data_IF_902868913331
#
_entry.id   IF_902868913331
#
_cell.length_a   1.000
_cell.length_b   1.000
_cell.length_c   1.000
_cell.angle_alpha   90.00
_cell.angle_beta   90.00
_cell.angle_gamma   90.00
#
_symmetry.space_group_name_H-M   'P 1'
#
loop_
_entity.id
_entity.type
_entity.pdbx_description
1 polymer ?
#
# COMPACT_ATOMS: atom_id res chain seq x y z
N UNK A 1 -7.81 22.41 -14.39
CA UNK A 1 -7.70 21.71 -12.82
C UNK A 1 -9.11 22.14 -12.15
N UNK A 2 -9.16 21.23 -11.29
CA UNK A 2 -10.04 21.20 -10.58
C UNK A 2 -10.52 21.78 -9.84
N UNK A 3 -9.70 23.39 -9.47
CA UNK A 3 -10.45 24.62 -8.73
C UNK A 3 -11.46 25.12 -9.95
N UNK A 4 -10.46 24.96 -11.24
CA UNK A 4 -11.67 25.67 -12.29
C UNK A 4 -12.60 25.32 -12.36
N UNK A 5 -12.90 24.19 -12.63
CA UNK A 5 -14.55 23.48 -12.31
C UNK A 5 -15.09 23.92 -11.32
N UNK A 6 -14.89 23.81 -9.84
CA UNK A 6 -15.30 24.16 -9.24
C UNK A 6 -16.06 25.88 -9.49
N UNK A 7 -14.62 26.49 -9.31
CA UNK A 7 -14.97 28.21 -10.27
C UNK A 7 -16.08 28.28 -10.73
N UNK A 8 -16.15 27.79 -11.91
CA UNK A 8 -17.44 27.27 -12.96
C UNK A 8 -18.56 27.37 -12.26
N UNK A 9 -18.83 26.13 -12.08
CA UNK A 9 -19.89 25.80 -11.23
C UNK A 9 -20.23 26.51 -10.03
N UNK A 10 -19.25 27.36 -9.16
CA UNK A 10 -19.79 28.23 -8.39
C UNK A 10 -20.95 29.29 -8.62
N UNK A 11 -19.54 29.72 -10.00
CA UNK A 11 -20.39 31.43 -10.45
C UNK A 11 -21.39 31.13 -11.57
N UNK A 12 -21.81 29.57 -12.35
CA UNK A 12 -23.12 29.29 -12.57
C UNK A 12 -24.10 29.20 -11.87
N UNK A 13 -24.08 28.56 -10.84
CA UNK A 13 -24.81 28.39 -9.12
C UNK A 13 -25.31 29.65 -9.29
N UNK A 14 -24.36 30.87 -8.74
CA UNK A 14 -24.47 31.55 -8.13
C UNK A 14 -25.76 32.83 -8.89
N UNK A 15 -25.34 32.76 -10.25
CA UNK A 15 -26.39 33.25 -11.30
C UNK A 15 -27.68 33.18 -11.11
N UNK A 16 -27.86 31.12 -11.35
CA UNK A 16 -29.16 30.46 -11.81
C UNK A 16 -29.72 30.57 -9.95
N UNK A 17 -29.16 30.80 -9.34
CA UNK A 17 -29.75 30.71 -7.75
C UNK A 17 -30.89 31.99 -7.67
N UNK A 18 -29.75 33.18 -8.44
CA UNK A 18 -30.69 34.33 -8.36
C UNK A 18 -32.10 34.52 -9.51
N UNK A 19 -32.22 33.83 -10.32
CA UNK A 19 -33.41 33.69 -11.20
C UNK A 19 -34.41 32.57 -11.42
N UNK A 20 -34.07 31.97 -10.29
CA UNK A 20 -35.07 30.18 -9.80
C UNK A 20 -34.38 29.38 -8.91
N UNK A 21 -35.78 28.97 -8.01
CA UNK A 21 -35.40 27.91 -6.85
C UNK A 21 -36.48 26.94 -7.21
N UNK A 22 -36.81 26.20 -8.51
CA UNK A 22 -37.37 25.31 -8.78
C UNK A 22 -36.34 24.17 -9.73
N UNK A 23 -36.95 23.39 -10.32
CA UNK A 23 -37.16 22.96 -11.15
C UNK A 23 -35.49 22.59 -12.15
N UNK A 24 -35.26 23.92 -12.59
CA UNK A 24 -34.53 24.32 -13.31
C UNK A 24 -33.13 24.66 -12.79
N UNK A 25 -33.15 24.70 -11.67
CA UNK A 25 -31.86 24.69 -10.36
C UNK A 25 -31.78 23.38 -10.34
N UNK A 26 -32.35 22.27 -10.31
CA UNK A 26 -32.47 21.03 -10.07
C UNK A 26 -31.62 20.27 -11.27
N UNK A 27 -32.47 20.73 -12.73
CA UNK A 27 -31.48 20.49 -14.11
C UNK A 27 -30.10 20.98 -13.87
N UNK A 28 -30.12 21.91 -13.41
CA UNK A 28 -28.68 22.79 -13.44
C UNK A 28 -27.30 21.72 -12.58
N UNK A 29 -27.99 21.40 -11.22
CA UNK A 29 -27.38 20.76 -10.22
C UNK A 29 -27.18 19.04 -10.88
N UNK A 30 -27.79 18.69 -11.29
CA UNK A 30 -27.64 17.08 -12.35
C UNK A 30 -27.17 17.28 -13.37
N UNK A 31 -26.38 18.71 -14.08
CA UNK A 31 -25.59 18.88 -14.85
C UNK A 31 -24.10 19.27 -14.35
N UNK A 32 -23.64 19.39 -12.98
CA UNK A 32 -22.83 19.53 -12.76
C UNK A 32 -22.44 18.29 -11.60
N UNK A 33 -23.22 17.39 -11.34
CA UNK A 33 -23.12 15.75 -10.96
C UNK A 33 -22.66 15.27 -12.44
N UNK A 34 -22.61 15.40 -13.32
CA UNK A 34 -22.43 14.70 -14.41
C UNK A 34 -21.21 15.05 -14.96
N UNK A 35 -20.99 16.51 -14.75
CA UNK A 35 -19.42 17.42 -14.90
C UNK A 35 -18.44 16.91 -14.07
N UNK A 36 -18.60 16.53 -12.80
CA UNK A 36 -17.31 16.22 -11.72
C UNK A 36 -17.51 14.69 -11.66
N UNK A 37 -18.20 14.06 -12.04
CA UNK A 37 -18.28 12.84 -11.85
C UNK A 37 -17.27 12.22 -13.23
N UNK A 38 -18.02 12.91 -14.27
CA UNK A 38 -16.99 12.40 -15.56
C UNK A 38 -15.31 13.10 -15.49
N UNK A 39 -15.08 13.97 -14.68
CA UNK A 39 -14.26 14.72 -14.39
C UNK A 39 -13.35 13.18 -13.52
N UNK A 40 -14.40 12.78 -12.40
CA UNK A 40 -13.34 11.69 -11.65
C UNK A 40 -13.37 10.22 -12.37
N UNK A 41 -13.99 10.43 -13.56
CA UNK A 41 -13.73 8.85 -14.45
C UNK A 41 -12.49 9.55 -15.21
N UNK A 42 -12.21 10.48 -15.53
CA UNK A 42 -11.02 11.12 -16.75
C UNK A 42 -9.81 10.74 -15.51
N UNK A 43 -9.53 11.54 -14.17
CA UNK A 43 -8.86 11.13 -13.64
C UNK A 43 -8.28 9.54 -13.05
N UNK A 44 -9.23 8.87 -12.92
CA UNK A 44 -9.29 7.06 -12.58
C UNK A 44 -8.15 6.79 -13.76
N UNK A 45 -8.77 6.83 -15.30
CA UNK A 45 -7.96 6.32 -16.39
C UNK A 45 -6.96 6.89 -16.33
N UNK A 46 -6.29 7.98 -15.79
CA UNK A 46 -4.93 8.56 -15.92
C UNK A 46 -4.06 8.11 -14.34
N UNK A 47 -4.65 7.41 -13.30
CA UNK A 47 -4.38 7.10 -12.20
C UNK A 47 -3.90 5.29 -12.80
N UNK A 48 -5.08 4.62 -13.37
CA UNK A 48 -4.83 3.56 -14.13
C UNK A 48 -3.47 3.70 -14.75
N UNK A 49 -3.76 4.27 -15.70
CA UNK A 49 -2.22 4.03 -17.05
C UNK A 49 -1.13 4.26 -16.42
N UNK A 50 -0.82 5.58 -15.29
CA UNK A 50 0.36 5.56 -14.44
C UNK A 50 0.35 4.34 -13.45
N UNK A 51 -0.35 3.71 -12.89
CA UNK A 51 -0.50 2.52 -12.06
C UNK A 51 0.24 1.53 -13.20
N UNK A 52 -0.32 0.99 -14.39
CA UNK A 52 0.11 0.06 -14.99
C UNK A 52 0.86 0.32 -15.55
N UNK A 53 1.94 1.61 -15.80
CA UNK A 53 3.00 2.02 -16.70
C UNK A 53 4.33 1.48 -15.15
N UNK A 54 4.23 2.06 -13.78
CA UNK A 54 4.56 1.79 -12.45
C UNK A 54 5.39 -0.15 -12.14
N UNK A 55 3.63 -0.20 -12.69
CA UNK A 55 3.86 -2.30 -12.39
C UNK A 55 4.47 -2.79 -13.90
N UNK A 56 4.21 -2.62 -14.72
CA UNK A 56 4.93 -3.10 -16.01
C UNK A 56 6.70 -3.07 -15.91
N UNK A 57 7.14 -1.90 -15.63
CA UNK A 57 8.68 -1.41 -15.57
C UNK A 57 9.32 -2.92 -14.81
N UNK A 58 8.38 -3.46 -14.36
CA UNK A 58 8.91 -5.23 -13.72
C UNK A 58 9.09 -5.72 -15.13
N UNK A 59 7.80 -5.94 -16.02
CA UNK A 59 7.58 -7.25 -16.46
C UNK A 59 8.86 -7.30 -17.89
N UNK A 60 9.04 -6.01 -18.64
CA UNK A 60 9.02 -5.52 -19.76
C UNK A 60 11.19 -5.39 -20.08
N UNK A 61 11.66 -5.43 -18.98
CA UNK A 61 12.66 -5.10 -19.33
C UNK A 61 13.89 -5.60 -18.15
N UNK A 62 14.42 -6.63 -17.83
CA UNK A 62 15.39 -7.45 -17.28
C UNK A 62 16.96 -6.52 -17.88
N UNK A 63 16.58 -5.91 -19.59
CA UNK A 63 18.01 -5.45 -19.98
C UNK A 63 18.43 -3.90 -20.00
N UNK A 64 16.80 -3.10 -19.80
CA UNK A 64 17.20 -1.58 -20.38
C UNK A 64 17.30 -0.78 -18.82
N UNK A 65 17.98 0.43 -19.14
CA UNK A 65 18.32 1.22 -17.77
C UNK A 65 16.70 1.90 -17.79
N UNK A 66 15.96 2.12 -16.55
CA UNK A 66 15.41 2.90 -16.04
C UNK A 66 15.06 3.82 -16.24
N UNK A 67 13.90 4.24 -16.93
CA UNK A 67 14.08 5.67 -17.27
C UNK A 67 13.55 6.30 -15.19
N UNK A 68 14.62 6.57 -14.34
CA UNK A 68 14.09 7.22 -13.43
C UNK A 68 12.92 8.65 -13.37
N UNK A 69 13.15 9.63 -14.41
CA UNK A 69 12.92 10.53 -14.25
C UNK A 69 11.27 10.29 -14.73
N UNK A 70 10.86 9.07 -15.50
CA UNK A 70 9.50 9.17 -16.19
C UNK A 70 8.59 8.03 -14.61
N UNK A 71 9.63 7.30 -14.11
CA UNK A 71 8.95 6.45 -13.18
C UNK A 71 8.87 7.97 -12.24
N UNK A 72 9.81 8.70 -11.60
CA UNK A 72 9.34 10.12 -10.40
C UNK A 72 8.14 11.20 -11.17
N UNK A 73 7.61 11.15 -12.32
CA UNK A 73 6.40 11.82 -13.04
C UNK A 73 5.43 10.93 -13.29
N UNK A 74 5.42 9.88 -12.89
CA UNK A 74 4.37 9.22 -12.83
C UNK A 74 3.96 8.37 -11.28
N UNK A 75 4.67 8.81 -10.29
CA UNK A 75 4.63 8.76 -9.01
C UNK A 75 4.05 10.17 -8.82
N UNK A 76 4.62 11.11 -9.43
CA UNK A 76 3.98 12.52 -9.31
C UNK A 76 2.47 12.60 -9.63
N UNK A 77 2.20 12.00 -10.63
CA UNK A 77 0.94 11.95 -10.95
C UNK A 77 -0.13 11.37 -10.09
N UNK A 78 0.31 10.39 -9.65
CA UNK A 78 -0.58 9.25 -8.78
C UNK A 78 -0.70 10.20 -7.12
N UNK A 79 0.44 11.36 -6.61
CA UNK A 79 0.07 11.25 -5.74
C UNK A 79 -0.77 13.28 -5.99
N UNK A 80 -1.06 13.65 -7.21
CA UNK A 80 -1.39 14.79 -7.31
C UNK A 80 -2.78 14.36 -7.51
N UNK A 81 -3.08 12.71 -8.44
CA UNK A 81 -4.24 12.50 -8.57
C UNK A 81 -5.16 12.30 -7.46
N UNK A 82 -4.08 11.44 -6.11
CA UNK A 82 -4.91 11.34 -5.03
C UNK A 82 -5.50 13.04 -3.91
N UNK A 83 -4.69 13.86 -3.85
CA UNK A 83 -4.73 15.01 -3.38
C UNK A 83 -5.81 15.75 -4.15
N UNK A 84 -6.23 15.15 -5.71
CA UNK A 84 -7.06 15.98 -6.29
C UNK A 84 -8.53 15.91 -6.07
N UNK A 85 -8.34 14.35 -6.01
CA UNK A 85 -9.77 13.42 -5.67
C UNK A 85 -10.02 14.10 -4.19
N UNK A 86 -8.88 13.95 -3.10
CA UNK A 86 -9.47 14.50 -1.95
C UNK A 86 -10.22 15.83 -1.87
N UNK A 87 -9.39 16.92 -1.72
CA UNK A 87 -10.03 18.18 -2.28
C UNK A 87 -11.27 18.22 -2.98
N UNK A 88 -11.56 17.46 -4.00
CA UNK A 88 -12.82 17.15 -5.01
C UNK A 88 -13.80 16.78 -3.69
N UNK A 89 -13.57 15.65 -2.72
CA UNK A 89 -14.50 14.64 -1.76
C UNK A 89 -14.87 16.14 -1.07
N UNK A 90 -13.58 16.59 -0.20
CA UNK A 90 -14.33 17.53 0.88
C UNK A 90 -14.93 19.10 0.27
N UNK A 91 -14.86 19.32 -0.90
CA UNK A 91 -15.39 20.35 -1.77
C UNK A 91 -17.18 20.27 -2.34
N UNK A 92 -17.32 19.40 -2.53
CA UNK A 92 -18.46 18.26 -3.47
C UNK A 92 -19.73 18.79 -1.58
N UNK A 93 -19.12 18.28 -0.96
CA UNK A 93 -20.48 18.42 0.36
C UNK A 93 -20.93 19.87 0.52
N UNK A 94 -20.00 20.80 0.69
CA UNK A 94 -20.14 22.42 1.02
C UNK A 94 -21.03 23.34 -0.27
N UNK A 95 -20.68 22.21 -1.36
CA UNK A 95 -21.27 22.80 -2.61
C UNK A 95 -22.93 22.47 -2.93
N UNK A 96 -23.03 20.85 -2.66
CA UNK A 96 -24.40 20.04 -2.62
C UNK A 96 -25.01 21.06 -1.30
N UNK A 97 -24.24 21.10 -0.20
CA UNK A 97 -25.45 22.06 1.23
C UNK A 97 -25.90 23.83 0.55
N UNK A 98 -25.16 24.09 -0.11
CA UNK A 98 -25.39 25.53 -1.05
C UNK A 98 -26.68 25.48 -1.29
N UNK A 99 -26.60 24.51 -2.76
CA UNK A 99 -27.50 24.06 -3.72
C UNK A 99 -29.16 23.60 -3.12
N UNK A 100 -28.89 23.00 -1.79
CA UNK A 100 -30.02 22.42 -1.22
C UNK A 100 -30.68 23.59 -0.75
N UNK A 101 -30.04 24.73 0.14
CA UNK A 101 -30.69 26.01 0.57
C UNK A 101 -31.28 26.83 -0.28
N UNK A 102 -30.85 26.28 -1.66
CA UNK A 102 -31.54 27.63 -2.54
C UNK A 102 -32.57 27.05 -3.42
N UNK A 103 -32.83 25.51 -3.21
CA UNK A 103 -33.99 25.17 -3.25
C UNK A 103 -35.27 25.13 -2.65
N UNK A 104 -36.74 25.42 -2.85
CA UNK A 104 -37.75 25.68 -2.24
C UNK A 104 -38.22 24.46 -1.66
N UNK A 105 -38.60 23.31 -2.34
CA UNK A 105 -38.96 21.77 -1.97
C UNK A 105 -38.28 21.17 -1.62
N UNK A 106 -38.81 20.33 -0.84
CA UNK A 106 -38.14 18.66 -0.19
C UNK A 106 -37.43 17.60 -0.99
N UNK A 107 -38.75 17.26 -1.67
CA UNK A 107 -38.41 16.03 -2.93
C UNK A 107 -36.96 16.85 -3.38
N UNK A 108 -37.19 18.12 -4.00
CA UNK A 108 -35.67 18.36 -4.66
C UNK A 108 -34.48 18.50 -4.01
N UNK A 109 -34.79 18.92 -2.91
CA UNK A 109 -33.55 18.72 -1.72
C UNK A 109 -33.33 17.40 -2.07
N UNK A 110 -33.80 16.64 -1.72
CA UNK A 110 -33.19 15.19 -1.30
C UNK A 110 -32.62 14.66 -2.52
N UNK A 111 -32.98 14.97 -3.36
CA UNK A 111 -32.68 14.79 -4.82
C UNK A 111 -30.88 15.08 -4.67
N UNK A 112 -30.75 16.10 -4.31
CA UNK A 112 -29.35 16.80 -4.73
C UNK A 112 -28.91 16.40 -3.63
N UNK A 113 -29.05 15.32 -2.27
CA UNK A 113 -28.47 15.15 -1.29
C UNK A 113 -27.79 13.58 -1.52
N UNK A 114 -28.61 12.66 -2.48
CA UNK A 114 -28.33 11.38 -3.20
C UNK A 114 -26.88 11.96 -4.86
N UNK A 115 -27.55 12.66 -4.90
CA UNK A 115 -26.18 12.68 -6.23
C UNK A 115 -25.09 13.06 -5.43
N UNK A 116 -25.04 14.09 -4.60
CA UNK A 116 -23.78 15.13 -3.70
C UNK A 116 -23.18 13.41 -2.97
N UNK A 117 -23.84 12.69 -2.78
CA UNK A 117 -23.52 11.55 -1.87
C UNK A 117 -22.30 10.73 -3.16
N UNK A 118 -23.56 10.41 -3.65
CA UNK A 118 -22.83 9.59 -4.94
C UNK A 118 -21.66 10.37 -5.91
N UNK A 119 -21.60 11.44 -5.64
CA UNK A 119 -20.08 12.71 -6.14
C UNK A 119 -19.37 12.49 -5.43
N UNK A 120 -19.29 12.36 -3.99
CA UNK A 120 -18.41 12.63 -2.94
C UNK A 120 -18.21 10.74 -3.11
N UNK A 121 -18.68 9.59 -3.20
CA UNK A 121 -18.24 8.35 -3.29
C UNK A 121 -17.54 8.20 -4.47
N UNK A 122 -17.53 8.98 -5.87
CA UNK A 122 -17.10 8.39 -6.66
C UNK A 122 -15.50 9.15 -6.53
N UNK A 123 -15.82 10.50 -5.61
CA UNK A 123 -14.10 10.85 -5.10
C UNK A 123 -13.45 10.10 -4.16
N UNK A 124 -13.98 9.40 -3.21
CA UNK A 124 -13.55 8.78 -2.59
C UNK A 124 -12.82 7.47 -2.81
N UNK A 125 -13.61 6.86 -3.72
CA UNK A 125 -12.88 5.51 -4.42
C UNK A 125 -12.16 6.39 -5.53
N UNK A 126 -12.60 7.30 -5.85
CA UNK A 126 -11.00 7.54 -6.64
C UNK A 126 -9.48 7.82 -5.94
N UNK A 127 -9.30 8.86 -4.93
CA UNK A 127 -8.34 8.92 -4.14
C UNK A 127 -8.00 7.45 -3.41
N UNK A 128 -8.83 6.67 -2.49
CA UNK A 128 -8.18 5.09 -2.28
C UNK A 128 -7.49 4.56 -3.68
N UNK A 129 -8.38 4.52 -4.95
CA UNK A 129 -7.62 3.73 -6.06
C UNK A 129 -6.12 4.49 -6.22
N UNK A 130 -6.05 5.67 -6.32
CA UNK A 130 -5.00 6.41 -6.69
C UNK A 130 -3.82 6.02 -5.82
N UNK A 131 -4.37 5.78 -4.57
CA UNK A 131 -3.37 5.70 -3.09
C UNK A 131 -2.95 4.22 -3.17
N UNK A 132 -3.91 3.35 -3.33
CA UNK A 132 -3.39 1.82 -3.80
C UNK A 132 -2.64 1.97 -4.87
N UNK A 133 -2.88 2.04 -5.98
CA UNK A 133 -1.91 2.29 -7.37
C UNK A 133 -0.58 3.13 -7.05
N UNK A 134 -0.44 4.03 -6.17
CA UNK A 134 0.54 4.83 -5.84
C UNK A 134 1.96 3.62 -4.71
N UNK A 135 1.35 2.91 -3.88
CA UNK A 135 1.41 2.19 -3.12
C UNK A 135 2.16 0.68 -3.71
N UNK A 136 1.60 0.28 -4.52
CA UNK A 136 1.74 -1.08 -5.73
C UNK A 136 2.77 -0.27 -6.50
N UNK A 137 3.02 0.54 -6.82
CA UNK A 137 3.54 1.39 -7.62
C UNK A 137 5.40 1.19 -7.62
N UNK A 138 5.38 1.93 -5.97
CA UNK A 138 6.59 1.53 -5.00
C UNK A 138 6.96 0.35 -5.06
N UNK A 139 6.06 -0.52 -4.57
CA UNK A 139 6.41 -1.99 -4.19
C UNK A 139 6.64 -2.77 -5.59
N UNK A 140 6.35 -2.36 -6.61
CA UNK A 140 6.56 -2.90 -7.89
C UNK A 140 8.59 -2.52 -8.21
N UNK A 141 8.82 -1.18 -7.63
CA UNK A 141 9.95 -0.75 -8.13
C UNK A 141 11.35 -1.16 -7.02
N UNK A 142 10.81 -1.83 -5.95
CA UNK A 142 11.82 -2.19 -4.57
C UNK A 142 12.38 -3.47 -4.99
N UNK A 143 11.76 -4.18 -5.87
CA UNK A 143 11.89 -5.66 -6.60
C UNK A 143 12.28 -6.37 -5.13
N UNK A 144 12.40 -6.12 -4.10
CA UNK A 144 12.23 -7.00 -3.10
C UNK A 144 11.84 -8.50 -2.84
N UNK A 145 10.32 -8.55 -3.62
CA UNK A 145 9.76 -10.01 -3.07
C UNK A 145 10.03 -11.24 -4.11
N UNK A 146 10.57 -10.44 -4.99
CA UNK A 146 11.13 -11.49 -6.59
C UNK A 146 12.25 -12.10 -6.36
N UNK A 147 13.65 -10.90 -5.65
CA UNK A 147 14.45 -10.90 -5.28
C UNK A 147 14.83 -11.88 -4.18
N UNK A 148 13.60 -11.69 -3.19
CA UNK A 148 14.19 -12.64 -1.84
C UNK A 148 13.33 -14.00 -2.49
N UNK A 149 12.81 -14.36 -3.00
CA UNK A 149 11.95 -15.45 -4.12
C UNK A 149 12.81 -16.11 -4.53
N UNK A 150 13.80 -15.54 -5.58
CA UNK A 150 14.53 -16.15 -6.39
C UNK A 150 15.98 -16.15 -5.78
N UNK A 151 16.39 -15.99 -4.49
CA UNK A 151 17.90 -15.93 -3.65
C UNK A 151 17.86 -17.71 -3.50
N UNK A 152 18.95 -18.09 -3.68
CA UNK A 152 19.22 -19.25 -3.49
C UNK A 152 19.97 -19.96 -1.71
N UNK A 153 18.99 -19.55 -1.08
CA UNK A 153 19.62 -19.77 0.31
C UNK A 153 19.43 -20.84 1.28
N UNK A 154 19.47 -21.60 -0.03
CA UNK A 154 20.56 -23.28 0.47
C UNK A 154 22.03 -23.30 -0.05
N UNK A 155 22.36 -22.67 -0.71
CA UNK A 155 23.89 -22.62 -1.79
C UNK A 155 25.05 -21.61 -0.45
N UNK A 156 23.74 -20.45 0.52
CA UNK A 156 25.16 -19.88 1.20
C UNK A 156 25.89 -20.62 2.32
N UNK A 157 26.97 -20.30 2.71
CA UNK A 157 27.29 -21.08 3.43
C UNK A 157 28.42 -20.07 4.43
N UNK A 158 27.92 -18.93 4.43
CA UNK A 158 28.24 -17.75 5.53
C UNK A 158 27.42 -16.85 5.54
N UNK A 159 27.29 -16.26 6.78
CA UNK A 159 26.08 -14.82 7.21
C UNK A 159 27.16 -13.60 6.39
N UNK A 160 26.76 -12.78 5.72
CA UNK A 160 27.54 -11.53 5.44
C UNK A 160 26.71 -10.41 6.47
N UNK A 161 27.00 -9.18 5.33
CA UNK A 161 26.11 -8.04 5.49
C UNK A 161 25.35 -8.03 5.22
N UNK A 162 24.30 -7.03 4.88
CA UNK A 162 23.00 -7.02 4.50
C UNK A 162 23.01 -7.66 2.93
N UNK A 163 21.72 -8.38 2.00
CA UNK A 163 22.15 -8.65 0.63
C UNK A 163 21.67 -7.61 -0.12
N UNK A 164 22.42 -7.35 -1.44
CA UNK A 164 22.73 -6.24 -2.63
C UNK A 164 20.96 -5.97 -2.32
N UNK A 165 19.84 -7.15 -2.66
CA UNK A 165 18.12 -6.56 -2.88
C UNK A 165 17.77 -5.19 -1.72
N UNK A 166 18.17 -5.78 -0.43
CA UNK A 166 18.12 -4.48 0.56
C UNK A 166 18.20 -3.03 0.26
N UNK A 167 19.87 -3.50 -0.23
CA UNK A 167 20.60 -1.86 -0.86
C UNK A 167 19.56 -1.21 -2.01
N UNK A 168 19.28 -2.34 -3.35
CA UNK A 168 18.04 -1.94 -4.00
C UNK A 168 17.02 -1.21 -3.62
N UNK A 169 16.36 -2.11 -2.70
CA UNK A 169 15.08 -1.67 -2.11
C UNK A 169 15.10 -0.30 -1.38
N UNK A 170 16.30 -0.24 -0.49
CA UNK A 170 16.45 1.00 0.12
C UNK A 170 16.30 2.32 -1.14
N UNK A 171 16.89 2.25 -1.84
CA UNK A 171 17.47 3.44 -2.78
C UNK A 171 16.33 3.36 -3.91
N UNK A 172 15.56 2.67 -3.98
CA UNK A 172 13.83 2.68 -4.40
C UNK A 172 12.88 3.26 -3.43
N UNK A 173 12.93 2.92 -2.31
CA UNK A 173 12.26 3.45 -1.25
C UNK A 173 12.84 5.07 -1.24
N UNK A 174 13.97 5.25 -0.85
CA UNK A 174 14.23 6.78 -0.58
C UNK A 174 14.09 7.56 -2.01
N UNK A 175 14.31 7.59 -3.14
CA UNK A 175 13.41 7.99 -4.39
C UNK A 175 12.12 8.27 -4.55
N UNK A 176 11.08 7.12 -3.89
CA UNK A 176 9.72 7.54 -3.72
C UNK A 176 9.34 8.04 -3.18
N UNK A 177 9.74 8.14 -1.71
CA UNK A 177 9.79 8.76 -0.43
C UNK A 177 9.95 10.14 -1.06
N UNK A 178 10.72 10.61 -1.53
CA UNK A 178 11.45 12.29 -1.94
C UNK A 178 10.52 12.62 -2.40
N UNK A 179 9.57 12.14 -3.32
CA UNK A 179 8.73 12.19 -4.13
C UNK A 179 7.48 12.42 -3.88
N UNK A 180 7.24 11.60 -2.83
CA UNK A 180 5.84 11.23 -2.33
C UNK A 180 5.54 12.25 -1.10
N UNK A 181 6.79 12.78 -0.44
CA UNK A 181 6.84 13.66 0.52
C UNK A 181 6.73 14.95 -0.02
N UNK A 182 7.20 15.80 -1.28
CA UNK A 182 6.99 16.68 -1.89
C UNK A 182 5.86 17.06 -2.36
N UNK A 183 5.04 15.86 -2.73
CA UNK A 183 3.53 15.94 -3.62
C UNK A 183 2.34 15.80 -3.00
N UNK A 184 2.62 14.87 -1.87
CA UNK A 184 1.50 14.31 -0.90
C UNK A 184 1.07 15.39 -0.11
N UNK A 185 -0.07 15.91 0.71
CA UNK A 185 -0.61 16.41 1.90
C UNK A 185 0.48 15.89 3.18
N UNK A 186 0.38 16.54 4.03
CA UNK A 186 1.39 15.13 5.36
C UNK A 186 0.79 14.60 5.77
N UNK A 187 -0.92 14.50 5.86
CA UNK A 187 -1.60 13.20 6.34
C UNK A 187 -1.57 12.59 5.45
N UNK A 188 -2.12 12.80 4.31
CA UNK A 188 -1.65 11.22 3.01
C UNK A 188 -0.45 11.16 2.89
N UNK A 189 0.81 11.68 3.08
CA UNK A 189 1.95 11.12 3.42
C UNK A 189 2.00 10.35 4.26
N UNK A 190 1.85 10.39 5.33
CA UNK A 190 1.33 9.59 6.40
C UNK A 190 0.89 8.41 6.40
N UNK A 191 -0.66 8.48 6.02
CA UNK A 191 -1.27 7.52 5.66
C UNK A 191 -0.44 6.38 4.45
N UNK A 192 0.59 7.19 3.25
CA UNK A 192 0.73 6.24 2.27
C UNK A 192 2.09 5.61 3.08
N UNK A 193 2.71 6.01 3.82
CA UNK A 193 3.71 5.00 4.10
C UNK A 193 3.62 3.80 5.30
N UNK A 194 2.27 4.23 6.07
CA UNK A 194 1.60 2.97 6.61
C UNK A 194 1.24 2.05 5.54
N UNK A 195 0.93 2.10 5.34
CA UNK A 195 0.36 0.88 4.18
C UNK A 195 1.20 0.52 2.96
N UNK A 196 2.33 1.35 3.04
CA UNK A 196 3.53 1.09 1.99
C UNK A 196 4.49 -0.07 2.68
N UNK A 197 4.48 0.73 4.08
CA UNK A 197 4.75 -0.43 5.21
C UNK A 197 4.54 -2.22 5.43
N UNK A 198 3.18 -1.92 5.19
CA UNK A 198 2.12 -2.89 5.48
C UNK A 198 2.24 -3.89 4.20
N UNK A 199 2.39 -3.51 2.74
CA UNK A 199 2.50 -4.07 1.66
C UNK A 199 3.95 -4.51 1.11
N UNK A 200 4.73 -4.04 1.87
CA UNK A 200 6.27 -4.86 1.64
C UNK A 200 6.53 -5.52 2.66
N UNK A 201 6.00 -5.32 4.10
CA UNK A 201 5.87 -6.84 4.62
C UNK A 201 5.03 -7.53 4.39
N UNK A 202 4.04 -7.78 3.85
CA UNK A 202 3.16 -8.88 3.61
C UNK A 202 3.76 -9.33 2.27
N UNK A 203 4.60 -8.80 1.18
CA UNK A 203 5.43 -9.06 0.15
C UNK A 203 6.14 -10.30 0.60
N UNK A 204 7.17 -9.65 1.34
CA UNK A 204 8.17 -10.19 2.18
C UNK A 204 7.99 -11.30 2.46
N UNK A 205 6.56 -11.86 3.83
CA UNK A 205 6.13 -12.98 4.15
C UNK A 205 5.79 -14.28 3.12
N UNK A 206 5.23 -13.43 1.97
CA UNK A 206 5.06 -14.28 0.70
C UNK A 206 5.70 -14.58 -0.17
N UNK A 207 6.84 -13.68 -0.04
CA UNK A 207 8.30 -13.82 -0.82
C UNK A 207 8.87 -14.82 0.06
N UNK A 208 9.43 -15.18 0.97
CA UNK A 208 9.78 -15.77 1.97
C UNK A 208 9.28 -17.54 1.82
N UNK A 209 8.08 -17.44 2.12
CA UNK A 209 7.24 -19.09 1.78
C UNK A 209 7.40 -19.39 0.48
N UNK A 210 7.63 -18.69 -0.75
CA UNK A 210 7.68 -19.02 -2.11
C UNK A 210 9.07 -19.10 -1.93
N UNK A 211 9.80 -19.00 -1.84
CA UNK A 211 11.02 -19.26 -1.56
C UNK A 211 11.88 -20.49 -2.29
N UNK A 212 12.58 -21.61 -2.44
CA UNK A 212 12.79 -22.45 -3.31
C UNK A 212 13.21 -23.20 -1.52
N UNK A 213 14.68 -23.33 -1.22
CA UNK A 213 15.10 -24.28 -0.21
C UNK A 213 15.51 -23.34 0.91
N UNK A 214 15.70 -23.23 1.80
CA UNK A 214 16.87 -22.38 2.98
C UNK A 214 17.52 -23.53 3.93
N UNK A 215 18.80 -23.22 3.76
CA UNK A 215 19.86 -23.61 4.43
C UNK A 215 19.92 -22.81 5.90
N UNK A 216 21.15 -23.31 6.71
CA UNK A 216 20.80 -22.90 8.02
C UNK A 216 21.65 -21.02 7.75
N UNK A 217 22.53 -20.90 7.19
CA UNK A 217 22.71 -19.59 7.08
C UNK A 217 22.33 -18.70 6.18
N UNK A 218 21.41 -19.49 5.20
CA UNK A 218 20.21 -18.71 4.26
C UNK A 218 19.46 -18.65 5.49
N UNK A 219 18.89 -18.80 6.21
CA UNK A 219 17.94 -18.67 7.50
C UNK A 219 18.35 -17.37 8.20
N UNK A 220 19.66 -17.41 8.31
CA UNK A 220 20.44 -15.88 9.66
C UNK A 220 20.60 -15.05 8.60
N UNK A 221 21.08 -15.35 7.24
CA UNK A 221 20.96 -14.18 6.56
C UNK A 221 19.87 -13.55 6.00
N UNK A 222 18.54 -14.44 5.85
CA UNK A 222 17.59 -13.95 5.43
C UNK A 222 16.81 -12.71 7.16
N UNK A 223 16.97 -13.89 7.81
CA UNK A 223 16.64 -13.02 9.26
C UNK A 223 16.85 -11.65 8.93
N UNK A 224 18.17 -11.49 9.11
CA UNK A 224 19.30 -10.31 8.90
C UNK A 224 18.33 -9.58 7.82
N UNK A 225 18.56 -9.78 6.95
CA UNK A 225 17.66 -9.29 5.64
C UNK A 225 16.64 -8.11 6.25
N UNK A 226 15.56 -9.03 6.93
CA UNK A 226 14.39 -8.91 7.15
C UNK A 226 14.46 -7.46 8.22
N UNK A 227 15.44 -7.56 9.06
CA UNK A 227 15.74 -6.62 10.09
C UNK A 227 15.79 -5.51 9.57
N UNK A 228 16.97 -5.78 8.31
CA UNK A 228 17.25 -4.10 7.89
C UNK A 228 15.92 -3.63 7.06
N UNK A 229 15.19 -4.52 6.17
CA UNK A 229 13.98 -3.72 5.36
C UNK A 229 13.35 -3.04 6.80
N UNK A 230 13.08 -4.07 7.93
CA UNK A 230 12.16 -3.67 8.75
C UNK A 230 12.59 -1.93 9.25
N UNK A 231 13.76 -1.92 9.30
CA UNK A 231 14.50 -0.55 9.77
C UNK A 231 14.37 0.56 8.58
N UNK A 232 14.46 0.13 7.38
CA UNK A 232 14.16 0.78 6.69
C UNK A 232 12.74 1.16 6.01
N UNK A 233 11.40 0.30 7.28
CA UNK A 233 10.15 0.83 6.94
C UNK A 233 9.97 1.78 8.12
N UNK A 234 10.61 1.24 9.64
CA UNK A 234 10.96 2.31 10.68
C UNK A 234 10.82 4.09 10.38
N UNK A 235 11.71 3.80 9.22
CA UNK A 235 13.01 5.18 8.97
C UNK A 235 12.27 5.95 7.60
N UNK A 236 11.04 5.17 6.96
CA UNK A 236 10.50 5.88 5.82
C UNK A 236 9.57 7.14 5.69
N UNK A 237 8.77 7.25 6.79
CA UNK A 237 8.18 8.76 7.19
C UNK A 237 9.32 9.94 7.59
N UNK A 238 10.40 9.63 7.39
CA UNK A 238 11.87 10.37 7.38
C UNK A 238 12.22 11.15 6.20
N UNK A 239 12.27 9.98 5.23
CA UNK A 239 12.56 10.18 3.94
C UNK A 239 11.91 10.75 3.50
N UNK A 240 13.58 11.79 2.73
CA UNK A 240 13.51 13.22 2.05
C UNK A 240 13.04 14.28 2.66
N UNK A 241 13.73 14.45 4.08
CA UNK A 241 13.49 15.35 5.19
C UNK A 241 15.12 15.87 5.07
N UNK A 242 15.75 15.82 4.18
CA UNK A 242 17.31 16.54 4.01
C UNK A 242 17.76 15.73 4.73
N UNK A 243 17.41 14.99 5.62
CA UNK A 243 18.81 14.09 7.02
C UNK A 243 18.75 12.76 6.04
N UNK A 244 19.78 12.47 6.02
CA UNK A 244 20.22 11.16 5.80
C UNK A 244 19.67 9.86 6.43
N UNK A 245 19.10 8.69 5.84
CA UNK A 245 18.85 7.99 7.21
C UNK A 245 19.81 7.58 8.36
N UNK A 246 19.51 8.35 9.45
CA UNK A 246 20.79 8.88 10.21
C UNK A 246 20.04 8.33 11.79
N UNK A 247 21.23 8.41 12.89
CA UNK A 247 21.43 7.85 13.73
C UNK A 247 20.08 8.65 15.03
N UNK A 248 18.71 9.75 14.60
CA UNK A 248 17.77 10.41 15.43
C UNK A 248 16.41 10.31 14.79
N UNK A 249 16.52 8.91 14.50
CA UNK A 249 15.03 8.72 14.35
C UNK A 249 14.10 8.20 15.63
N UNK A 250 14.70 8.16 16.74
CA UNK A 250 13.98 7.61 17.56
C UNK A 250 13.39 8.88 18.23
N UNK A 251 12.06 9.06 18.61
CA UNK A 251 11.01 10.20 18.85
C UNK A 251 10.18 11.10 18.05
N UNK A 252 10.83 10.88 16.74
CA UNK A 252 10.64 12.09 15.11
C UNK A 252 9.70 10.87 14.24
N UNK A 253 9.71 10.04 14.60
CA UNK A 253 8.59 8.64 14.17
C UNK A 253 7.18 8.62 15.23
N UNK A 254 5.92 8.68 14.33
CA UNK A 254 4.88 8.06 15.40
C UNK A 254 4.74 6.74 15.86
N UNK A 255 4.59 6.87 17.17
CA UNK A 255 4.20 5.54 17.70
C UNK A 255 3.76 4.95 17.18
N UNK A 256 2.68 5.14 16.42
CA UNK A 256 1.42 4.45 15.42
C UNK A 256 1.89 3.58 14.54
N UNK A 257 2.70 4.60 13.99
CA UNK A 257 3.73 3.37 12.74
C UNK A 257 4.49 3.15 13.46
N UNK A 258 5.69 2.85 14.36
CA UNK A 258 6.06 2.03 14.65
C UNK A 258 5.34 0.91 15.59
N UNK A 259 4.61 0.81 15.63
CA UNK A 259 3.36 -0.67 16.28
C UNK A 259 2.96 -1.11 15.05
N UNK A 260 2.54 -0.04 13.74
CA UNK A 260 2.70 -1.33 13.05
C UNK A 260 3.33 -1.61 12.14
N UNK A 261 4.71 -0.96 12.06
CA UNK A 261 5.52 -1.79 11.07
C UNK A 261 6.18 -3.09 12.21
N UNK A 262 6.14 -2.68 13.09
CA UNK A 262 6.76 -4.14 14.38
C UNK A 262 5.51 -5.33 14.02
N UNK A 263 4.46 -4.75 14.37
CA UNK A 263 3.35 -5.87 13.57
C UNK A 263 3.49 -6.52 12.63
N UNK A 264 3.48 -6.18 11.51
CA UNK A 264 3.62 -6.32 10.08
C UNK A 264 4.59 -6.77 9.89
N UNK A 265 6.15 -6.66 10.33
CA UNK A 265 7.43 -7.74 10.15
C UNK A 265 7.32 -8.80 11.11
N UNK A 266 7.09 -8.51 12.13
CA UNK A 266 7.10 -9.41 13.20
C UNK A 266 6.27 -10.62 12.54
N UNK A 267 5.48 -11.36 11.96
CA UNK A 267 5.27 -12.50 11.65
C UNK A 267 6.94 -12.95 10.07
N UNK A 268 6.85 -12.11 9.72
CA UNK A 268 8.48 -12.58 8.98
C UNK A 268 9.75 -12.64 9.91
N UNK A 269 9.77 -11.65 10.80
CA UNK A 269 10.85 -12.48 11.39
C UNK A 269 10.57 -13.74 12.32
N UNK A 270 9.77 -13.86 13.10
CA UNK A 270 8.50 -14.98 13.41
C UNK A 270 9.31 -16.36 12.30
N UNK A 271 8.79 -16.07 11.36
CA UNK A 271 8.83 -17.39 9.74
C UNK A 271 10.54 -17.43 10.38
N UNK A 272 11.31 -16.65 10.32
CA UNK A 272 12.59 -16.50 9.70
C UNK A 272 13.37 -17.51 11.38
N UNK A 273 12.70 -17.18 12.10
CA UNK A 273 13.26 -17.69 13.38
C UNK A 273 12.76 -19.54 13.31
N UNK A 274 11.69 -19.67 13.21
CA UNK A 274 11.26 -20.94 12.80
C UNK A 274 12.09 -22.00 11.87
N UNK A 275 12.31 -21.50 10.71
CA UNK A 275 13.82 -21.88 9.84
C UNK A 275 15.11 -22.25 9.94
N UNK A 276 15.15 -21.30 11.46
CA UNK A 276 16.54 -21.20 11.77
C UNK A 276 16.32 -22.80 12.89
N UNK A 277 15.05 -23.12 13.49
CA UNK A 277 14.91 -24.19 14.52
C UNK A 277 14.93 -25.60 13.57
N UNK A 278 15.91 -26.50 14.49
CA UNK A 278 15.71 -28.28 14.20
C UNK A 278 14.35 -28.65 13.54
N UNK A 279 14.62 -29.52 12.82
CA UNK A 279 13.23 -30.37 11.95
C UNK A 279 12.52 -31.16 13.02
N UNK A 280 13.30 -31.76 13.92
CA UNK A 280 12.82 -32.50 15.61
C UNK A 280 11.47 -31.38 15.83
N UNK A 281 11.95 -29.97 16.35
CA UNK A 281 11.54 -29.30 17.30
C UNK A 281 10.00 -28.33 16.25
N UNK A 282 10.67 -28.47 14.99
CA UNK A 282 9.53 -27.35 14.04
C UNK A 282 8.74 -27.28 14.37
N UNK A 283 7.79 -28.11 14.65
CA UNK A 283 5.81 -27.56 14.72
C UNK A 283 6.07 -26.91 16.33
N UNK A 284 6.59 -27.42 17.13
CA UNK A 284 6.26 -26.67 18.56
C UNK A 284 7.05 -24.96 18.50
N UNK A 285 7.94 -25.19 17.95
CA UNK A 285 8.49 -23.47 17.44
C UNK A 285 7.73 -23.06 16.56
N UNK A 286 7.31 -23.47 15.86
CA UNK A 286 6.37 -22.64 14.70
C UNK A 286 4.56 -22.21 15.75
N UNK A 287 4.61 -23.41 16.83
CA UNK A 287 3.59 -22.57 17.15
C UNK A 287 3.50 -21.68 18.44
N UNK A 288 4.55 -21.88 18.79
CA UNK A 288 5.24 -20.70 20.20
C UNK A 288 5.34 -19.31 19.25
N UNK A 289 6.12 -19.02 18.41
CA UNK A 289 6.64 -17.76 17.35
C UNK A 289 5.16 -17.71 16.48
N UNK A 290 4.07 -18.16 15.76
CA UNK A 290 3.45 -18.20 14.89
C UNK A 290 1.92 -18.45 15.67
N UNK A 291 1.28 -18.45 16.73
CA UNK A 291 0.23 -19.09 17.67
C UNK A 291 -0.97 -18.60 16.47
N UNK A 292 -0.97 -17.65 15.86
CA UNK A 292 -2.31 -17.18 14.28
C UNK A 292 -1.77 -18.05 13.18
N UNK A 293 -0.30 -18.21 13.01
CA UNK A 293 -0.04 -19.19 11.84
C UNK A 293 -0.50 -20.09 10.98
N UNK A 294 -1.40 -20.29 9.68
CA UNK A 294 -1.85 -21.49 9.49
C UNK A 294 -1.40 -22.74 9.17
N UNK A 295 -2.39 -23.62 9.23
CA UNK A 295 -1.45 -25.34 8.82
C UNK A 295 -0.70 -25.71 7.82
N UNK A 296 -1.60 -24.19 6.41
CA UNK A 296 -0.47 -24.34 5.16
C UNK A 296 0.57 -23.83 5.29
N UNK A 297 1.02 -22.28 6.27
CA UNK A 297 2.31 -22.22 6.67
C UNK A 297 3.32 -23.20 7.34
N UNK A 298 2.96 -23.44 8.10
CA UNK A 298 3.65 -24.92 8.36
C UNK A 298 4.35 -25.63 7.35
N UNK A 299 3.45 -26.53 7.02
CA UNK A 299 3.80 -27.40 5.70
C UNK A 299 4.88 -26.45 4.71
N UNK A 300 4.73 -25.11 4.40
CA UNK A 300 5.24 -24.30 3.47
C UNK A 300 7.24 -24.63 3.89
N UNK A 301 6.42 -23.73 5.52
CA UNK A 301 8.34 -23.45 6.59
C UNK A 301 9.04 -25.13 6.32
N UNK A 302 8.12 -26.08 6.31
CA UNK A 302 8.77 -27.12 6.84
C UNK A 302 9.32 -27.56 5.08
N UNK A 303 8.53 -27.53 4.29
CA UNK A 303 9.38 -27.93 2.87
C UNK A 303 10.34 -27.16 2.38
N UNK A 304 10.62 -25.63 2.96
CA UNK A 304 11.54 -24.71 2.61
C UNK A 304 12.59 -25.06 3.69
N UNK A 305 12.41 -26.34 4.79
CA UNK A 305 13.50 -26.91 5.04
C UNK A 305 14.20 -27.72 4.85
N UNK A 306 13.71 -28.74 3.83
CA UNK A 306 13.79 -29.68 2.84
C UNK A 306 12.98 -31.30 3.22
N UNK A 307 12.34 -30.84 4.59
CA UNK A 307 11.26 -32.01 4.56
C UNK A 307 10.15 -32.45 3.91
N UNK A 308 10.10 -33.50 3.26
CA UNK A 308 9.41 -34.06 2.28
C UNK A 308 7.35 -33.32 2.22
N UNK A 309 6.75 -33.55 1.07
CA UNK A 309 5.45 -32.89 0.97
C UNK A 309 5.07 -33.95 2.02
N UNK A 310 5.25 -35.01 1.65
CA UNK A 310 4.41 -35.87 2.88
C UNK A 310 4.40 -35.77 4.10
N UNK A 311 5.41 -35.46 4.47
CA UNK A 311 6.05 -35.30 6.20
C UNK A 311 5.25 -33.83 6.63
N UNK A 312 5.55 -32.88 5.82
CA UNK A 312 5.40 -31.53 5.73
C UNK A 312 3.67 -31.74 6.00
N UNK A 313 3.13 -32.38 5.02
CA UNK A 313 1.32 -32.42 4.99
C UNK A 313 0.74 -32.83 6.26
N UNK A 314 1.45 -34.04 6.79
CA UNK A 314 1.13 -34.59 7.98
C UNK A 314 1.67 -34.23 9.19
N UNK A 315 2.63 -32.65 9.51
CA UNK A 315 2.72 -31.98 9.98
C UNK A 315 1.60 -31.12 10.70
N UNK A 316 1.69 -30.27 9.38
CA UNK A 316 0.37 -29.71 9.14
C UNK A 316 -0.76 -29.99 9.74
N UNK A 317 -1.36 -31.15 9.45
CA UNK A 317 -2.54 -31.78 10.12
C UNK A 317 -3.09 -32.19 11.35
N UNK A 318 -1.60 -32.28 11.29
CA UNK A 318 -1.18 -32.80 13.22
C UNK A 318 -1.53 -31.32 14.46
N UNK A 319 -0.83 -30.28 13.60
CA UNK A 319 -1.21 -28.69 14.10
C UNK A 319 -2.85 -28.48 13.85
N UNK A 320 -3.59 -28.82 12.61
CA UNK A 320 -4.94 -28.49 12.85
C UNK A 320 -5.92 -29.58 13.70
N UNK A 321 -5.10 -30.71 13.68
CA UNK A 321 -5.99 -31.69 14.50
C UNK A 321 -6.12 -31.18 16.64
N UNK A 322 -4.46 -31.16 16.83
CA UNK A 322 -4.41 -29.85 17.90
C UNK A 322 -4.99 -28.85 18.65
N UNK A 323 -5.24 -28.12 17.37
CA UNK A 323 -5.93 -26.69 16.91
C UNK A 323 -7.57 -26.99 16.87
N UNK A 324 -7.66 -27.59 16.68
CA UNK A 324 -9.48 -28.21 16.89
C UNK A 324 -9.78 -28.93 18.34
N UNK A 325 -8.99 -29.56 19.02
CA UNK A 325 -8.92 -30.28 20.45
C UNK A 325 -8.51 -29.00 21.15
N UNK A 326 -8.32 -27.77 21.28
CA UNK A 326 -7.47 -26.92 21.90
C UNK A 326 -9.03 -25.62 21.97
N UNK A 327 -9.61 -25.52 20.98
CA UNK A 327 -10.89 -24.58 20.76
C UNK A 327 -12.38 -25.14 21.07
N UNK A 328 -12.43 -26.34 21.28
CA UNK A 328 -13.35 -26.91 22.37
C UNK A 328 -13.18 -27.13 23.94
#
# INVERSE_FOLDING_TARGET
SAGAVFLNIKKTFKRCSGLTKGKPLLALHGAFSRVLRAYAAALSRNAEDAGAYLRDVRGSRRNAPRDGARVADELTKLCLIANTAEWCQETVGPLGESMRRALAADHLRSRVGRDVEATEEAFASLAAAASASLVAGVEAQTDLAPSIAATRWDLLQTVGDQSAHVDACASALASAAVVARRALRKNTFAFFCEKLAAALAAATDGAVLKSRRVGDFGAQQLLLDVQSVKKLLLELPLAGDGTAFAETAAGRVSRTHQRLVERETGKCEALCKVLMSPLEGIRDTFTALLPEGSPADLAAVCELKGMKKQDAAHAAQTLRAVRAAQGR
#
